data_IF_417176592746
#
_entry.id   IF_417176592746
#
_cell.length_a   1.000
_cell.length_b   1.000
_cell.length_c   1.000
_cell.angle_alpha   90.00
_cell.angle_beta   90.00
_cell.angle_gamma   90.00
#
_symmetry.space_group_name_H-M   'P 1'
#
loop_
_entity.id
_entity.type
_entity.pdbx_description
1 polymer ?
#
# COMPACT_ATOMS: atom_id res chain seq x y z
N UNK A 1 -24.76 18.82 -2.66
CA UNK A 1 -24.41 19.59 -1.75
C UNK A 1 -23.13 20.11 -2.46
N UNK A 2 -22.94 21.73 -2.49
CA UNK A 2 -21.96 22.41 -3.32
C UNK A 2 -20.32 21.60 -2.72
N UNK A 3 -19.32 21.61 -4.11
CA UNK A 3 -18.17 21.24 -3.83
C UNK A 3 -17.05 21.83 -2.93
N UNK A 4 -17.53 23.03 -3.19
CA UNK A 4 -17.23 24.05 -2.17
C UNK A 4 -17.39 24.08 -0.81
N UNK A 5 -18.37 24.01 -0.17
CA UNK A 5 -18.24 23.47 1.38
C UNK A 5 -17.98 22.35 1.75
N UNK A 6 -17.53 21.39 0.79
CA UNK A 6 -16.91 19.96 1.02
C UNK A 6 -15.96 20.37 1.16
N UNK A 7 -15.31 21.00 1.04
CA UNK A 7 -14.00 22.09 0.75
C UNK A 7 -13.29 22.60 2.22
N UNK A 8 -14.31 23.61 2.30
CA UNK A 8 -14.18 24.13 3.73
C UNK A 8 -14.18 23.54 4.96
N UNK A 9 -15.55 22.40 4.85
CA UNK A 9 -15.18 21.72 6.13
C UNK A 9 -14.24 20.74 6.18
N UNK A 10 -13.27 20.36 5.57
CA UNK A 10 -12.48 19.73 5.61
C UNK A 10 -11.01 20.40 5.41
N UNK A 11 -10.50 21.86 5.45
CA UNK A 11 -9.41 22.59 5.85
C UNK A 11 -9.70 22.83 7.02
N UNK A 12 -11.02 23.42 7.72
CA UNK A 12 -11.56 23.86 8.95
C UNK A 12 -10.75 22.42 10.40
N UNK A 13 -11.23 21.23 9.45
CA UNK A 13 -10.65 20.08 10.31
C UNK A 13 -9.15 20.05 10.40
N UNK A 14 -8.43 20.36 9.07
CA UNK A 14 -6.91 19.93 9.19
C UNK A 14 -6.04 21.08 10.04
N UNK A 15 -6.99 22.28 10.04
CA UNK A 15 -6.35 23.27 10.80
C UNK A 15 -6.61 23.07 12.71
N UNK A 16 -7.40 22.65 12.65
CA UNK A 16 -8.71 22.25 13.94
C UNK A 16 -7.13 21.11 14.41
N UNK A 17 -6.90 20.37 13.94
CA UNK A 17 -6.26 18.95 13.98
C UNK A 17 -4.95 19.41 14.32
N UNK A 18 -3.99 20.50 13.32
CA UNK A 18 -2.62 21.25 13.49
C UNK A 18 -3.01 22.12 14.67
N UNK A 19 -4.26 22.82 14.91
CA UNK A 19 -4.48 23.47 16.35
C UNK A 19 -4.19 22.95 17.74
N UNK A 20 -4.83 21.87 17.53
CA UNK A 20 -4.97 20.82 18.95
C UNK A 20 -3.57 20.30 19.13
N UNK A 21 -2.65 19.99 18.77
CA UNK A 21 -1.41 19.37 18.42
C UNK A 21 -0.63 20.68 18.76
N UNK A 22 -0.39 21.55 18.01
CA UNK A 22 0.44 22.70 18.66
C UNK A 22 -0.30 22.89 20.32
N UNK A 23 -1.46 23.42 20.06
CA UNK A 23 -1.90 23.78 22.17
C UNK A 23 -1.76 22.41 23.08
N UNK A 24 -1.53 21.57 22.36
CA UNK A 24 -1.00 20.39 23.20
C UNK A 24 0.53 19.98 23.17
N UNK A 25 1.22 20.81 22.60
CA UNK A 25 2.51 20.44 22.62
C UNK A 25 2.90 19.26 22.38
N UNK A 26 2.11 18.40 21.27
CA UNK A 26 2.54 17.14 21.19
C UNK A 26 4.05 16.93 20.19
N UNK A 27 4.94 17.82 20.31
CA UNK A 27 5.75 18.23 20.23
C UNK A 27 7.02 17.71 20.97
N UNK A 28 6.60 17.88 22.36
CA UNK A 28 7.27 17.55 23.54
C UNK A 28 7.74 16.30 24.03
N UNK A 29 6.30 15.20 23.70
CA UNK A 29 6.65 13.91 23.96
C UNK A 29 7.36 13.03 23.21
N UNK A 30 7.75 12.09 24.51
CA UNK A 30 9.13 11.58 23.84
C UNK A 30 8.32 10.72 22.28
N UNK A 31 9.37 10.79 21.52
CA UNK A 31 9.00 9.98 20.14
C UNK A 31 8.79 9.04 20.28
N UNK A 32 7.26 7.92 19.62
CA UNK A 32 6.36 7.18 20.00
C UNK A 32 7.53 5.86 19.33
N UNK A 33 8.21 4.66 19.37
CA UNK A 33 9.18 3.95 18.91
C UNK A 33 8.38 2.95 18.36
N UNK A 34 6.85 2.64 19.20
CA UNK A 34 6.15 1.77 18.91
C UNK A 34 5.91 1.31 17.17
N UNK A 35 5.65 0.18 16.84
CA UNK A 35 5.10 -0.16 15.48
C UNK A 35 4.10 0.65 14.87
N UNK A 36 4.03 1.41 13.98
CA UNK A 36 2.81 1.87 12.99
C UNK A 36 2.47 1.14 12.13
N UNK A 37 1.27 0.61 12.71
CA UNK A 37 0.74 -0.09 11.19
C UNK A 37 0.22 0.58 10.48
N UNK A 38 0.80 0.53 8.50
CA UNK A 38 0.37 1.69 7.72
C UNK A 38 -0.72 0.91 7.23
N UNK A 39 -1.16 -0.20 6.60
CA UNK A 39 -1.28 -1.15 6.00
C UNK A 39 -1.83 -2.72 6.72
N UNK A 40 -3.19 -2.70 6.86
CA UNK A 40 -3.59 -4.33 6.80
C UNK A 40 -3.93 -5.31 5.12
N UNK A 41 -3.83 -6.26 5.39
CA UNK A 41 -4.80 -7.30 3.85
C UNK A 41 -5.28 -7.88 4.75
N UNK A 42 -6.45 -7.72 5.76
CA UNK A 42 -6.98 -9.08 6.73
C UNK A 42 -8.40 -8.93 6.21
N UNK A 43 -9.04 -8.01 5.35
CA UNK A 43 -10.43 -8.16 5.16
C UNK A 43 -10.73 -7.67 4.02
N UNK A 44 -12.32 -7.62 3.54
CA UNK A 44 -12.21 -7.17 2.02
C UNK A 44 -12.14 -5.12 1.72
N UNK A 45 -12.79 -5.10 3.25
CA UNK A 45 -12.20 -3.27 3.17
C UNK A 45 -10.62 -2.60 3.18
N UNK A 46 -10.19 -3.83 3.22
CA UNK A 46 -8.41 -3.38 3.31
C UNK A 46 -8.47 -3.31 1.95
N UNK A 47 -8.96 -4.50 1.71
CA UNK A 47 -8.42 -4.57 -0.02
C UNK A 47 -8.95 -3.58 -0.80
N UNK A 48 -10.26 -2.88 -0.66
CA UNK A 48 -10.95 -1.88 -1.50
C UNK A 48 -9.95 -0.91 -1.44
N UNK A 49 -8.94 -0.15 -0.27
CA UNK A 49 -7.95 0.63 -0.07
C UNK A 49 -7.09 0.50 -1.57
N UNK A 50 -7.07 -0.38 -2.00
CA UNK A 50 -5.70 -0.74 -2.97
C UNK A 50 -6.31 -0.49 -4.92
N UNK A 51 -6.05 -0.04 -6.00
CA UNK A 51 -5.86 -0.25 -7.13
C UNK A 51 -4.81 -0.86 -7.62
N UNK A 52 -5.38 -2.41 -8.70
CA UNK A 52 -4.36 -2.60 -9.61
C UNK A 52 -4.20 -2.17 -10.44
N UNK A 53 -3.58 -2.02 -11.22
CA UNK A 53 -2.59 -1.74 -12.83
C UNK A 53 -1.99 -2.50 -13.17
N UNK A 54 -1.53 -3.05 -14.66
CA UNK A 54 -0.48 -3.75 -15.40
C UNK A 54 -0.83 -3.33 -16.61
N UNK A 55 0.62 -3.60 -17.45
CA UNK A 55 0.83 -3.26 -18.61
C UNK A 55 -0.41 -3.53 -19.64
N UNK A 56 -1.60 -4.20 -19.29
CA UNK A 56 -2.66 -4.44 -20.42
C UNK A 56 -3.52 -3.09 -20.64
N UNK A 57 -3.00 -1.95 -19.39
CA UNK A 57 -3.62 -0.69 -19.24
C UNK A 57 -3.40 -0.14 -20.73
N UNK A 58 -1.83 -0.17 -21.13
CA UNK A 58 -1.01 0.70 -22.38
C UNK A 58 -1.16 -0.33 -23.54
N UNK A 59 -1.32 -1.66 -23.59
CA UNK A 59 -1.65 -2.34 -25.01
C UNK A 59 -0.88 -3.74 -24.49
N UNK A 60 -0.33 -3.94 -23.42
CA UNK A 60 0.40 -5.06 -23.19
C UNK A 60 -0.78 -6.44 -23.44
N UNK A 61 -0.27 -7.45 -22.40
CA UNK A 61 -0.98 -8.60 -22.04
C UNK A 61 -0.60 -9.43 -21.11
N UNK A 62 -0.40 -9.26 -19.86
CA UNK A 62 0.03 -9.40 -18.53
C UNK A 62 -1.94 -9.01 -17.67
N UNK A 63 -2.00 -10.26 -16.68
CA UNK A 63 -3.19 -9.76 -15.96
C UNK A 63 -3.10 -9.15 -14.48
N UNK A 64 -3.62 -8.41 -13.72
CA UNK A 64 -3.49 -8.33 -12.36
C UNK A 64 -5.20 -8.62 -11.32
N UNK A 65 -4.53 -9.24 -10.76
CA UNK A 65 -5.41 -9.64 -9.41
C UNK A 65 -4.88 -9.22 -7.89
N UNK A 66 -6.09 -8.68 -7.61
CA UNK A 66 -5.49 -8.70 -5.38
C UNK A 66 -7.17 -8.73 -5.40
N UNK A 67 -6.50 -9.59 -4.40
CA UNK A 67 -8.15 -10.15 -3.41
C UNK A 67 -7.50 -10.60 -1.94
N UNK A 68 -8.60 -10.56 -1.24
CA UNK A 68 -8.87 -11.55 -0.07
C UNK A 68 -8.58 -13.12 -0.21
N UNK A 69 -7.71 -13.85 0.41
CA UNK A 69 -7.13 -14.85 0.45
C UNK A 69 -7.82 -16.07 1.60
N UNK A 70 -8.94 -16.13 1.66
CA UNK A 70 -9.24 -17.07 3.28
C UNK A 70 -9.04 -18.58 3.04
N UNK A 71 -8.15 -19.07 2.33
CA UNK A 71 -7.80 -20.53 2.43
C UNK A 71 -6.47 -20.73 2.99
N UNK A 72 -5.94 -19.85 3.30
CA UNK A 72 -5.08 -20.05 4.71
C UNK A 72 -5.56 -20.15 6.30
N UNK A 73 -6.74 -20.00 6.29
CA UNK A 73 -7.82 -20.30 7.37
C UNK A 73 -8.35 -21.71 7.55
N UNK A 74 -7.31 -22.39 7.91
CA UNK A 74 -7.81 -23.97 8.01
C UNK A 74 -9.24 -24.45 9.00
N UNK A 75 -9.99 -24.84 8.81
CA UNK A 75 -10.97 -25.10 9.52
C UNK A 75 -10.40 -25.70 11.06
N UNK A 76 -11.16 -25.28 12.02
CA UNK A 76 -10.91 -25.57 13.45
C UNK A 76 -11.23 -26.35 13.63
N UNK A 77 -10.06 -27.76 13.17
CA UNK A 77 -10.44 -29.18 14.21
C UNK A 77 -10.23 -28.91 15.20
N UNK A 78 -11.07 -28.50 16.24
CA UNK A 78 -10.78 -29.62 17.80
C UNK A 78 -10.19 -28.34 18.28
N UNK A 79 -10.58 -27.60 18.66
CA UNK A 79 -9.94 -26.48 19.86
C UNK A 79 -8.57 -25.98 20.40
N UNK A 80 -7.66 -26.51 19.47
CA UNK A 80 -6.50 -26.19 19.75
C UNK A 80 -6.00 -24.74 19.80
N UNK A 81 -5.38 -23.79 20.57
CA UNK A 81 -5.49 -22.77 20.32
C UNK A 81 -3.69 -22.95 20.38
N UNK A 82 -3.21 -22.78 18.68
CA UNK A 82 -2.19 -22.74 18.70
C UNK A 82 -2.00 -20.83 17.98
N UNK A 83 -1.83 -20.11 19.08
CA UNK A 83 -1.69 -18.49 19.16
C UNK A 83 -0.74 -17.83 17.28
N UNK A 84 -0.77 -18.66 16.37
CA UNK A 84 -0.41 -18.36 15.22
C UNK A 84 -1.78 -17.85 14.49
N UNK A 85 -2.24 -16.89 14.68
CA UNK A 85 -3.33 -15.58 14.40
C UNK A 85 -3.41 -16.12 12.69
N UNK A 86 -4.25 -17.01 12.98
CA UNK A 86 -4.97 -16.82 11.73
C UNK A 86 -5.62 -15.95 10.86
N UNK A 87 -5.81 -15.14 10.17
CA UNK A 87 -6.11 -14.04 9.33
C UNK A 87 -5.78 -14.53 7.77
N UNK A 88 -7.32 -13.91 7.56
CA UNK A 88 -7.25 -13.64 5.65
C UNK A 88 -5.85 -13.00 5.21
N UNK A 89 -5.28 -12.98 4.29
CA UNK A 89 -4.35 -12.11 4.14
C UNK A 89 -4.80 -11.89 2.03
N UNK A 90 -4.41 -10.97 2.42
CA UNK A 90 -4.29 -10.20 0.53
C UNK A 90 -3.33 -11.11 -0.07
N UNK A 91 -4.26 -11.36 -1.03
CA UNK A 91 -3.50 -11.89 -2.70
C UNK A 91 -3.42 -11.64 -3.69
N UNK A 92 -1.79 -11.22 -4.21
CA UNK A 92 -1.60 -10.57 -5.15
C UNK A 92 -0.49 -11.57 -6.63
N UNK A 93 -1.94 -11.69 -7.41
CA UNK A 93 -1.85 -12.66 -8.49
C UNK A 93 -1.86 -12.29 -10.01
N UNK A 94 -1.48 -13.11 -10.94
CA UNK A 94 -2.12 -12.74 -12.14
C UNK A 94 -0.79 -13.34 -13.24
N UNK A 95 -0.77 -13.18 -14.32
CA UNK A 95 0.20 -13.80 -15.68
C UNK A 95 0.79 -12.30 -15.88
N UNK A 96 2.16 -12.69 -15.72
CA UNK A 96 3.27 -11.65 -16.12
C UNK A 96 3.82 -11.98 -17.65
N UNK A 97 3.16 -11.30 -18.40
CA UNK A 97 3.37 -11.39 -20.02
C UNK A 97 4.44 -10.19 -21.11
N UNK A 98 5.44 -10.65 -21.66
CA UNK A 98 6.20 -9.58 -22.40
C UNK A 98 5.67 -9.50 -23.49
N UNK A 99 4.46 -9.54 -24.40
CA UNK A 99 3.83 -9.42 -25.45
C UNK A 99 2.79 -8.54 -25.44
N UNK A 100 2.80 -7.58 -26.88
CA UNK A 100 2.08 -6.68 -26.83
C UNK A 100 1.10 -6.63 -28.03
N UNK A 101 -0.73 -6.23 -27.75
CA UNK A 101 -1.13 -6.56 -29.09
C UNK A 101 -0.33 -5.80 -30.05
N UNK A 102 -1.41 -6.19 -31.61
CA UNK A 102 -1.03 -6.27 -32.64
C UNK A 102 -0.22 -4.69 -33.08
N UNK A 103 0.50 -4.13 -33.86
CA UNK A 103 0.80 -2.89 -33.91
C UNK A 103 1.97 -2.18 -33.14
N UNK A 104 1.75 -2.31 -31.80
CA UNK A 104 2.53 -1.91 -30.31
C UNK A 104 3.46 -2.24 -30.18
N UNK A 105 3.97 -3.64 -31.14
CA UNK A 105 5.67 -3.94 -31.07
C UNK A 105 7.14 -3.09 -31.49
N UNK A 106 8.25 -3.10 -30.35
CA UNK A 106 8.70 -2.49 -30.14
C UNK A 106 8.39 -0.74 -29.81
N UNK A 107 6.95 -0.24 -29.81
CA UNK A 107 6.64 0.94 -29.44
C UNK A 107 6.35 0.67 -27.44
N UNK A 108 6.12 -0.20 -27.33
CA UNK A 108 6.07 -0.85 -26.02
C UNK A 108 6.58 -1.55 -25.11
N UNK A 109 7.02 -1.78 -23.96
CA UNK A 109 7.26 -2.93 -23.72
C UNK A 109 6.30 -3.32 -22.22
N UNK A 110 5.56 -4.33 -22.34
CA UNK A 110 5.19 -4.95 -21.03
C UNK A 110 6.03 -5.83 -19.99
N UNK A 111 5.55 -6.46 -19.45
CA UNK A 111 6.22 -7.13 -17.91
C UNK A 111 6.16 -6.04 -16.74
N UNK A 112 4.95 -5.77 -16.61
CA UNK A 112 4.33 -5.07 -15.46
C UNK A 112 3.04 -5.39 -14.59
N UNK A 113 2.94 -5.35 -13.53
CA UNK A 113 2.10 -5.92 -12.84
C UNK A 113 1.93 -5.37 -11.38
N UNK A 114 0.93 -4.39 -11.09
CA UNK A 114 1.16 -3.96 -9.03
C UNK A 114 -0.28 -3.19 -8.35
N UNK A 115 0.17 -2.78 -7.90
CA UNK A 115 -0.86 -1.99 -7.07
C UNK A 115 0.05 -1.48 -6.10
N UNK A 116 -1.44 -0.53 -5.92
CA UNK A 116 -1.17 1.07 -5.40
C UNK A 116 -2.00 1.17 -4.01
N UNK A 117 -1.83 1.67 -2.24
CA UNK A 117 -2.62 2.31 -2.14
C UNK A 117 -3.78 3.77 -2.68
N UNK A 118 -4.86 3.74 -2.63
CA UNK A 118 -5.59 4.96 -2.77
C UNK A 118 -4.99 6.07 -2.31
N UNK A 119 -5.45 6.77 -2.85
CA UNK A 119 -4.98 8.65 -1.70
C UNK A 119 -5.95 8.28 -0.39
N UNK A 120 -5.31 8.00 0.76
CA UNK A 120 -6.09 7.80 1.67
C UNK A 120 -7.64 8.64 2.38
N UNK A 121 -8.64 7.95 1.95
CA UNK A 121 -9.77 8.70 2.11
C UNK A 121 -9.94 9.05 3.62
N UNK A 122 -10.38 9.68 4.23
CA UNK A 122 -10.97 10.43 5.37
C UNK A 122 -12.79 9.72 5.48
N UNK A 123 -13.27 8.90 5.87
CA UNK A 123 -14.67 8.73 5.71
C UNK A 123 -15.54 9.68 6.07
N UNK A 124 -16.62 9.90 4.90
CA UNK A 124 -17.78 10.04 5.11
C UNK A 124 -18.56 9.58 4.02
N UNK A 125 -19.69 9.20 4.30
CA UNK A 125 -20.89 8.36 3.86
C UNK A 125 -21.03 8.22 2.43
N UNK A 126 -21.67 7.08 2.14
CA UNK A 126 -22.51 6.83 0.89
C UNK A 126 -21.96 7.63 -0.36
N UNK A 127 -21.43 7.24 -1.38
CA UNK A 127 -20.99 7.96 -2.77
C UNK A 127 -20.03 8.67 -2.91
N UNK A 128 -18.92 7.63 -2.78
CA UNK A 128 -17.68 8.23 -3.29
C UNK A 128 -16.61 6.88 -3.54
N UNK A 129 -17.14 6.22 -4.50
CA UNK A 129 -15.83 5.70 -4.98
C UNK A 129 -15.18 6.18 -6.39
N UNK A 130 -14.00 6.19 -6.59
CA UNK A 130 -13.18 7.35 -7.74
C UNK A 130 -13.31 8.93 -7.43
N UNK A 131 -12.64 9.18 -6.42
CA UNK A 131 -11.36 10.38 -6.16
C UNK A 131 -10.66 10.48 -4.99
N UNK A 132 -8.96 10.66 -5.18
CA UNK A 132 -8.29 10.97 -4.33
C UNK A 132 -8.72 12.05 -4.11
N UNK A 133 -8.64 12.01 -2.39
CA UNK A 133 -9.10 13.75 -1.64
C UNK A 133 -8.07 14.47 -1.21
N UNK A 134 -7.71 15.04 -2.95
CA UNK A 134 -6.82 16.12 -2.17
C UNK A 134 -6.89 17.16 -1.14
N UNK A 135 -6.45 17.51 -0.05
CA UNK A 135 -7.05 18.53 0.86
C UNK A 135 -6.61 19.89 -0.04
N UNK A 136 -6.57 21.49 0.42
CA UNK A 136 -6.47 22.17 0.31
C UNK A 136 -4.64 22.42 0.83
N UNK A 137 -4.08 21.19 1.69
CA UNK A 137 -2.82 21.12 2.08
C UNK A 137 -2.00 20.30 1.74
N UNK A 138 -2.67 19.47 0.58
CA UNK A 138 -2.06 17.89 -0.17
C UNK A 138 -3.31 17.09 0.42
N UNK A 139 -2.44 15.52 0.04
CA UNK A 139 -2.31 14.19 -0.15
C UNK A 139 -2.84 13.91 2.00
N UNK A 140 -3.03 13.01 2.41
CA UNK A 140 -3.23 12.71 3.73
C UNK A 140 -1.79 11.76 3.81
N UNK A 141 -1.02 11.87 4.50
CA UNK A 141 0.01 11.23 4.82
C UNK A 141 0.19 11.03 6.10
N UNK A 142 1.18 9.47 6.27
CA UNK A 142 1.14 9.11 7.38
C UNK A 142 2.67 9.88 8.12
N UNK A 143 2.89 10.46 8.99
CA UNK A 143 4.43 10.72 9.72
C UNK A 143 4.82 9.68 10.13
N UNK A 144 6.29 9.07 9.78
CA UNK A 144 7.03 8.25 9.72
C UNK A 144 8.30 8.63 10.05
N UNK A 145 8.70 9.40 10.36
CA UNK A 145 9.87 9.88 10.59
C UNK A 145 11.00 9.80 11.91
N UNK A 146 10.09 8.89 13.02
CA UNK A 146 10.82 8.60 13.68
C UNK A 146 10.66 6.46 13.73
N UNK A 147 10.68 6.43 12.93
CA UNK A 147 10.64 4.49 11.82
C UNK A 147 11.43 4.68 10.67
N UNK A 148 12.77 4.13 11.13
CA UNK A 148 13.79 3.50 10.07
C UNK A 148 13.66 2.54 9.11
N UNK A 149 12.68 1.74 9.55
CA UNK A 149 12.29 0.63 8.50
C UNK A 149 11.05 0.87 8.65
N UNK A 150 10.29 0.48 7.06
CA UNK A 150 8.55 -0.20 6.33
C UNK A 150 9.03 -1.69 6.55
N UNK A 151 8.41 -3.01 7.89
CA UNK A 151 8.58 -3.92 7.89
C UNK A 151 7.27 -4.51 6.86
N UNK A 152 7.14 -5.26 6.04
CA UNK A 152 6.12 -5.85 5.31
C UNK A 152 6.35 -7.63 5.46
N UNK A 153 5.33 -8.30 5.97
CA UNK A 153 5.20 -9.21 6.04
C UNK A 153 4.36 -10.32 5.05
N UNK A 154 5.43 -10.81 3.91
CA UNK A 154 5.09 -11.10 2.92
C UNK A 154 5.51 -12.79 2.70
N UNK A 155 4.49 -13.61 2.18
CA UNK A 155 5.15 -14.83 1.34
C UNK A 155 5.21 -15.29 -0.07
N UNK A 156 6.44 -15.27 -0.75
CA UNK A 156 6.56 -15.31 -2.37
C UNK A 156 6.10 -17.09 -2.91
N UNK A 157 5.00 -16.82 -3.49
CA UNK A 157 4.48 -18.36 -4.86
C UNK A 157 4.81 -17.64 -5.92
N UNK A 158 4.49 -18.41 -6.90
CA UNK A 158 4.34 -18.81 -7.98
C UNK A 158 5.65 -19.14 -8.77
N UNK A 159 6.62 -18.79 -9.47
CA UNK A 159 7.71 -19.27 -10.54
C UNK A 159 9.27 -19.37 -9.56
N UNK A 160 9.86 -19.93 -9.68
CA UNK A 160 10.91 -19.61 -9.19
C UNK A 160 11.98 -18.14 -9.63
N UNK A 161 11.83 -18.18 -10.78
CA UNK A 161 12.39 -17.30 -11.55
C UNK A 161 12.10 -15.79 -11.18
N UNK A 162 10.64 -15.43 -10.69
CA UNK A 162 10.28 -14.21 -10.74
C UNK A 162 10.26 -14.27 -9.41
N UNK A 163 10.71 -15.12 -8.54
CA UNK A 163 10.76 -14.74 -6.92
C UNK A 163 11.26 -13.50 -6.64
N UNK A 164 12.40 -12.71 -6.88
CA UNK A 164 12.88 -11.37 -6.75
C UNK A 164 12.97 -10.56 -7.39
N UNK A 165 11.28 -10.88 -8.28
CA UNK A 165 11.32 -9.74 -9.21
C UNK A 165 10.22 -8.76 -8.89
N UNK A 166 10.06 -8.68 -7.41
CA UNK A 166 9.26 -7.19 -6.94
C UNK A 166 9.61 -6.34 -6.14
N UNK A 167 9.02 -5.36 -6.84
CA UNK A 167 9.64 -3.94 -5.79
C UNK A 167 8.39 -3.65 -5.04
N UNK A 168 9.01 -3.13 -3.98
CA UNK A 168 8.15 -1.85 -3.27
C UNK A 168 8.71 -0.20 -3.45
N UNK A 169 7.54 0.73 -4.01
CA UNK A 169 7.73 2.16 -4.41
C UNK A 169 7.23 2.66 -3.10
N UNK A 170 7.98 3.68 -2.65
CA UNK A 170 7.75 4.47 -0.93
C UNK A 170 7.36 6.07 -2.00
N UNK A 171 6.16 6.57 -2.18
CA UNK A 171 6.27 8.10 -2.01
C UNK A 171 5.99 9.24 -1.29
N UNK A 172 6.81 10.73 -1.26
CA UNK A 172 6.83 11.18 0.09
C UNK A 172 6.12 12.55 -0.23
N UNK A 173 5.12 12.95 0.40
CA UNK A 173 4.97 14.52 0.53
C UNK A 173 6.12 15.63 0.39
N UNK A 174 6.86 15.64 -0.56
CA UNK A 174 7.74 16.74 -0.43
C UNK A 174 7.41 17.60 -1.36
N UNK A 175 8.35 18.47 -1.79
CA UNK A 175 8.64 20.06 -2.63
C UNK A 175 8.83 19.03 -4.33
N UNK A 176 9.28 18.15 -4.40
CA UNK A 176 8.37 17.56 -5.78
C UNK A 176 7.63 16.25 -5.58
N UNK A 177 6.75 15.91 -5.83
CA UNK A 177 5.57 15.31 -6.18
C UNK A 177 5.30 13.87 -6.58
N UNK A 178 6.69 14.10 -7.18
CA UNK A 178 7.01 12.75 -8.22
C UNK A 178 8.39 11.65 -7.70
N UNK A 179 9.18 12.32 -6.27
CA UNK A 179 9.84 11.25 -5.84
C UNK A 179 9.10 9.97 -5.08
N UNK A 180 9.83 9.38 -5.73
CA UNK A 180 9.08 7.91 -6.02
C UNK A 180 10.65 6.81 -5.25
N UNK A 181 11.16 6.33 -4.12
CA UNK A 181 11.71 5.32 -4.10
C UNK A 181 11.31 3.69 -3.97
N UNK A 182 12.26 3.64 -5.00
CA UNK A 182 11.66 2.18 -5.27
C UNK A 182 13.06 1.10 -4.48
N UNK A 183 12.47 0.06 -4.22
CA UNK A 183 13.26 -0.77 -3.27
C UNK A 183 13.06 -2.58 -3.75
N UNK A 184 13.97 -2.75 -4.22
CA UNK A 184 13.63 -4.56 -4.81
C UNK A 184 13.29 -5.20 -3.24
N UNK A 185 13.07 -6.48 -3.11
CA UNK A 185 12.29 -6.78 -2.45
C UNK A 185 13.02 -8.50 -2.32
N UNK A 186 13.93 -9.09 -1.67
CA UNK A 186 14.41 -10.21 -1.27
C UNK A 186 13.99 -10.96 -0.89
N UNK A 187 13.18 -12.22 -1.09
CA UNK A 187 12.92 -13.50 -0.37
C UNK A 187 13.73 -14.28 0.39
N UNK A 188 14.82 -14.98 1.11
CA UNK A 188 15.15 -15.63 1.84
C UNK A 188 14.46 -17.24 1.98
N UNK A 189 13.14 -17.03 2.16
CA UNK A 189 12.38 -18.65 2.17
C UNK A 189 12.62 -18.84 0.43
N UNK A 190 12.49 -19.92 0.55
CA UNK A 190 12.09 -20.43 -0.56
C UNK A 190 10.70 -21.97 -0.56
N UNK A 191 10.35 -22.07 0.74
CA UNK A 191 9.02 -22.99 0.86
C UNK A 191 7.49 -22.31 1.04
N UNK A 192 7.68 -21.32 -0.05
CA UNK A 192 6.70 -20.51 0.56
C UNK A 192 5.62 -20.04 1.68
N UNK A 193 6.85 -19.91 2.89
CA UNK A 193 6.38 -19.41 4.27
C UNK A 193 6.49 -17.82 4.31
N UNK A 194 5.60 -17.26 5.73
CA UNK A 194 6.13 -16.07 5.94
C UNK A 194 6.94 -15.55 6.30
N UNK A 195 7.34 -14.61 5.35
CA UNK A 195 8.74 -13.88 6.13
C UNK A 195 8.34 -12.44 6.06
N UNK A 196 9.29 -11.47 7.57
CA UNK A 196 9.43 -10.25 7.38
C UNK A 196 10.30 -9.77 6.74
N UNK A 197 10.16 -8.39 5.72
CA UNK A 197 11.14 -8.16 4.96
C UNK A 197 10.91 -6.47 5.40
N UNK A 198 12.43 -6.39 5.80
CA UNK A 198 12.50 -5.45 6.20
C UNK A 198 13.56 -3.59 5.22
N UNK A 199 12.36 -2.62 4.83
CA UNK A 199 12.98 -2.04 3.39
C UNK A 199 13.48 -0.27 4.57
N UNK A 200 14.30 -0.25 4.33
CA UNK A 200 15.20 1.43 4.60
C UNK A 200 14.39 2.23 4.20
N UNK A 201 13.76 3.13 5.13
CA UNK A 201 13.19 4.18 5.18
C UNK A 201 14.31 5.29 4.85
N UNK A 202 14.78 4.94 3.74
CA UNK A 202 15.91 6.25 4.02
C UNK A 202 15.22 7.51 3.12
N UNK A 203 14.16 8.08 4.16
CA UNK A 203 13.67 9.91 4.23
C UNK A 203 14.55 10.82 4.17
N UNK A 204 15.57 10.69 5.35
CA UNK A 204 16.58 12.02 6.01
C UNK A 204 17.60 11.49 5.93
N UNK A 205 18.16 12.44 4.65
CA UNK A 205 19.64 13.14 4.39
C UNK A 205 20.34 13.24 5.91
N UNK A 206 21.29 12.78 6.44
CA UNK A 206 22.68 13.05 7.29
C UNK A 206 23.05 14.13 7.76
#
# INVERSE_FOLDING_TARGET
MSRLTQYLNRTSKLVRDNTSRVLLMQGADEPSRTPKTLFTFNSNEDIQQFATGCDADVGGTSTVHFGLDDSSVLPTKNGETTEQIRRSAGKFWGEMRLGVRGGLEGKIRGGYAGFRSKARNLYIDYLQWLQPRTTLFGEMTDDVSMHRFLALRLRAAGHPRTRNSYYVNIQTDGPITTDLWQHRLYFRRDDGGWEDIFVRAYMLSD
#
